data_IF_007735665012
#
_entry.id   IF_007735665012
#
_cell.length_a   1.000
_cell.length_b   1.000
_cell.length_c   1.000
_cell.angle_alpha   90.00
_cell.angle_beta   90.00
_cell.angle_gamma   90.00
#
_symmetry.space_group_name_H-M   'P 1'
#
loop_
_entity.id
_entity.type
_entity.pdbx_description
1 polymer ?
#
# COMPACT_ATOMS: atom_id res chain seq x y z
N UNK A 1 56.02 31.70 -44.57
CA UNK A 1 56.56 30.68 -43.81
C UNK A 1 56.06 30.14 -42.32
N UNK A 2 55.15 29.10 -42.88
CA UNK A 2 54.54 28.09 -41.67
C UNK A 2 55.44 27.24 -40.49
N UNK A 3 54.99 27.37 -39.74
CA UNK A 3 54.45 26.36 -39.56
C UNK A 3 53.80 25.85 -37.38
N UNK A 4 53.04 25.36 -37.68
CA UNK A 4 52.17 23.81 -36.85
C UNK A 4 52.46 23.87 -35.15
N UNK A 5 51.56 24.22 -34.08
CA UNK A 5 51.28 23.44 -33.28
C UNK A 5 49.88 22.77 -33.27
N UNK A 6 50.05 21.19 -33.43
CA UNK A 6 48.92 20.22 -33.66
C UNK A 6 48.18 20.52 -32.20
N UNK A 7 47.04 21.22 -31.52
CA UNK A 7 46.10 20.79 -30.68
C UNK A 7 45.10 19.23 -30.34
N UNK A 8 45.97 18.15 -30.37
CA UNK A 8 45.60 17.22 -29.89
C UNK A 8 44.72 17.25 -28.23
N UNK A 9 43.97 17.96 -28.03
CA UNK A 9 43.53 17.61 -26.59
C UNK A 9 42.20 16.84 -26.43
N UNK A 10 42.86 15.75 -25.65
CA UNK A 10 41.36 14.65 -26.26
C UNK A 10 40.06 15.31 -25.37
N UNK A 11 39.30 14.84 -26.29
CA UNK A 11 37.87 15.31 -26.17
C UNK A 11 37.93 13.01 -25.92
N UNK A 12 38.22 13.06 -24.49
CA UNK A 12 37.84 12.02 -23.56
C UNK A 12 36.36 12.38 -22.97
N UNK A 13 35.43 12.13 -23.36
CA UNK A 13 34.48 11.94 -22.35
C UNK A 13 34.56 10.93 -21.61
N UNK A 14 35.11 11.24 -20.10
CA UNK A 14 34.57 10.00 -19.98
C UNK A 14 33.05 9.97 -19.31
N UNK A 15 32.55 8.87 -20.12
CA UNK A 15 31.14 8.35 -20.31
C UNK A 15 31.40 7.69 -18.34
N UNK A 16 31.55 8.29 -17.34
CA UNK A 16 31.11 7.70 -16.07
C UNK A 16 29.90 7.75 -16.44
N UNK A 17 29.49 5.86 -16.78
CA UNK A 17 28.65 4.75 -16.50
C UNK A 17 28.92 4.59 -15.45
N UNK A 18 28.87 5.87 -14.36
CA UNK A 18 28.70 5.68 -12.79
C UNK A 18 27.06 5.66 -12.66
N UNK A 19 26.98 3.95 -12.93
CA UNK A 19 25.44 3.31 -12.60
C UNK A 19 26.10 3.34 -11.09
N UNK A 20 25.30 4.67 -10.53
CA UNK A 20 24.22 4.58 -9.24
C UNK A 20 23.54 2.96 -8.95
N UNK A 21 24.36 1.96 -8.58
CA UNK A 21 23.35 1.32 -8.20
C UNK A 21 22.52 1.72 -7.33
N UNK A 22 20.97 2.27 -7.36
CA UNK A 22 20.06 2.73 -6.73
C UNK A 22 19.65 1.47 -5.81
N UNK A 23 20.27 1.64 -4.26
CA UNK A 23 19.51 0.72 -3.12
C UNK A 23 18.43 1.34 -3.19
N UNK A 24 17.23 0.29 -4.38
CA UNK A 24 16.42 0.62 -4.33
C UNK A 24 15.34 -0.36 -3.09
N UNK A 25 15.33 0.78 -2.06
CA UNK A 25 14.29 -0.54 -1.14
C UNK A 25 13.63 -1.16 -1.60
N UNK A 26 13.31 -2.48 -1.18
CA UNK A 26 12.85 -3.67 -1.56
C UNK A 26 11.58 -4.03 -0.36
N UNK A 27 10.69 -4.09 -0.82
CA UNK A 27 9.32 -4.40 -0.21
C UNK A 27 9.14 -5.56 -0.83
N UNK A 28 8.66 -6.64 0.75
CA UNK A 28 8.39 -7.85 0.72
C UNK A 28 6.87 -7.67 0.53
N UNK A 29 6.43 -8.44 -0.25
CA UNK A 29 4.86 -8.67 -0.13
C UNK A 29 3.93 -9.01 1.04
N UNK A 30 3.28 -8.43 1.43
CA UNK A 30 2.09 -8.68 2.38
C UNK A 30 1.53 -10.02 2.43
N UNK A 31 2.15 -11.13 2.86
CA UNK A 31 1.31 -12.47 3.49
C UNK A 31 -0.71 -12.03 3.54
N UNK A 32 -1.00 -13.14 3.15
CA UNK A 32 -2.49 -13.67 3.87
C UNK A 32 -2.15 -14.54 5.24
N UNK A 33 -2.83 -13.53 5.72
CA UNK A 33 -3.40 -14.20 7.63
C UNK A 33 -3.65 -15.34 7.61
N UNK A 34 -4.73 -15.47 6.19
CA UNK A 34 -5.71 -17.16 6.62
C UNK A 34 -5.91 -17.64 5.49
N UNK A 35 -5.96 -18.44 5.12
CA UNK A 35 -6.41 -18.87 4.07
C UNK A 35 -7.78 -18.38 3.11
N UNK A 36 -7.88 -18.19 2.10
CA UNK A 36 -8.86 -18.11 1.28
C UNK A 36 -10.47 -18.60 0.44
N UNK A 37 -11.21 -18.86 1.33
CA UNK A 37 -11.78 -19.97 1.45
C UNK A 37 -12.96 -19.92 -0.10
N UNK A 38 -12.73 -21.27 -0.94
CA UNK A 38 -13.77 -20.71 -2.66
C UNK A 38 -14.74 -19.88 -2.50
N UNK A 39 -15.48 -19.86 -1.38
CA UNK A 39 -16.68 -18.97 -1.45
C UNK A 39 -16.73 -17.58 -1.23
N UNK A 40 -14.89 -17.16 -0.49
CA UNK A 40 -14.72 -15.90 -0.80
C UNK A 40 -13.88 -15.44 -2.02
N UNK A 41 -13.58 -16.56 -2.28
CA UNK A 41 -12.71 -16.26 -4.29
C UNK A 41 -14.05 -15.85 -5.16
N UNK A 42 -15.34 -16.75 -4.83
CA UNK A 42 -16.37 -16.27 -5.94
C UNK A 42 -16.46 -15.25 -5.53
N UNK A 43 -16.81 -14.65 -4.29
CA UNK A 43 -17.91 -12.75 -4.19
C UNK A 43 -16.43 -11.97 -4.17
N UNK A 44 -14.85 -12.71 -4.18
CA UNK A 44 -14.05 -11.62 -4.84
C UNK A 44 -14.02 -11.23 -6.34
N UNK A 45 -14.16 -12.69 -7.23
CA UNK A 45 -14.82 -12.42 -8.90
C UNK A 45 -16.08 -11.34 -9.01
N UNK A 46 -16.88 -11.87 -8.13
CA UNK A 46 -18.36 -10.94 -8.48
C UNK A 46 -18.71 -9.83 -8.13
N UNK A 47 -17.75 -9.43 -6.96
CA UNK A 47 -18.01 -8.29 -6.01
C UNK A 47 -16.90 -7.15 -5.65
N UNK A 48 -15.41 -7.73 -5.90
CA UNK A 48 -14.57 -6.47 -5.38
C UNK A 48 -14.23 -5.70 -6.25
N UNK A 49 -14.43 -4.50 -5.89
CA UNK A 49 -14.12 -3.55 -6.08
C UNK A 49 -12.86 -2.89 -7.02
N UNK A 50 -13.28 -2.07 -8.04
CA UNK A 50 -11.57 -1.33 -8.73
C UNK A 50 -10.61 -1.63 -7.46
N UNK A 51 -10.75 -0.57 -6.11
CA UNK A 51 -10.21 -0.29 -5.56
C UNK A 51 -9.56 -1.22 -4.40
N UNK A 52 -10.68 -2.72 -3.85
CA UNK A 52 -9.54 -3.53 -3.12
C UNK A 52 -9.38 -4.45 -4.36
N UNK A 53 -9.34 -4.55 -5.21
CA UNK A 53 -8.44 -5.81 -6.14
C UNK A 53 -6.99 -4.52 -6.51
N UNK A 54 -7.22 -3.45 -6.37
CA UNK A 54 -5.62 -2.58 -6.79
C UNK A 54 -4.84 -2.50 -5.67
N UNK A 55 -5.60 -2.32 -4.09
CA UNK A 55 -4.73 -2.68 -2.83
C UNK A 55 -4.05 -3.51 -2.61
N UNK A 56 -5.18 -4.84 -2.76
CA UNK A 56 -4.51 -6.28 -2.71
C UNK A 56 -3.06 -6.55 -4.09
N UNK A 57 -3.34 -6.46 -4.94
CA UNK A 57 -2.46 -6.84 -6.06
C UNK A 57 -1.14 -5.71 -5.60
N UNK A 58 -1.00 -4.85 -4.86
CA UNK A 58 -0.19 -3.92 -4.71
C UNK A 58 0.59 -4.19 -3.46
N UNK A 59 -0.16 -4.76 -2.57
CA UNK A 59 0.44 -4.44 -1.62
C UNK A 59 0.91 -6.26 -1.49
N UNK A 60 0.38 -7.41 -2.12
CA UNK A 60 0.81 -8.97 -1.82
C UNK A 60 1.91 -9.04 -3.51
N UNK A 61 2.80 -7.94 -3.89
CA UNK A 61 3.78 -7.80 -4.84
C UNK A 61 4.68 -7.59 -4.41
N UNK A 62 6.10 -7.56 -4.93
CA UNK A 62 7.32 -6.76 -4.74
C UNK A 62 7.32 -5.55 -5.34
N UNK A 63 7.42 -4.39 -4.00
CA UNK A 63 8.07 -3.09 -4.77
C UNK A 63 9.02 -2.78 -4.20
N UNK A 64 9.46 -2.04 -5.81
CA UNK A 64 11.03 -1.43 -5.46
C UNK A 64 10.73 0.08 -5.08
N UNK A 65 11.85 0.93 -4.14
CA UNK A 65 12.01 2.41 -4.41
C UNK A 65 10.27 2.68 -3.70
N UNK A 66 9.97 2.09 -2.70
CA UNK A 66 9.03 2.74 -1.73
C UNK A 66 9.42 2.64 -0.44
N UNK A 67 8.96 2.78 0.95
CA UNK A 67 9.89 3.15 2.27
C UNK A 67 8.81 1.82 2.83
N UNK A 68 7.71 2.09 2.48
CA UNK A 68 6.18 0.94 3.18
C UNK A 68 5.00 1.05 2.04
N UNK A 69 4.72 -0.34 2.22
CA UNK A 69 3.08 -0.32 1.84
C UNK A 69 2.13 0.18 2.21
N UNK A 70 1.83 1.33 1.47
CA UNK A 70 -0.03 2.00 1.83
C UNK A 70 0.76 3.59 2.28
N UNK A 71 2.39 3.80 2.34
CA UNK A 71 2.92 4.82 2.82
C UNK A 71 2.09 6.08 2.46
N UNK A 72 1.84 6.26 1.37
CA UNK A 72 0.95 7.37 0.66
C UNK A 72 -0.12 7.67 1.05
N UNK A 73 -0.95 6.43 0.97
CA UNK A 73 -2.35 6.44 1.94
C UNK A 73 -2.46 6.86 3.65
N UNK A 74 -1.87 6.21 4.62
CA UNK A 74 -1.61 6.72 5.36
C UNK A 74 -1.27 8.37 5.66
N UNK A 75 -0.56 8.88 4.82
CA UNK A 75 0.26 10.10 4.86
C UNK A 75 -0.71 10.76 4.51
N UNK A 76 -2.28 10.38 3.25
CA UNK A 76 -2.80 11.40 3.09
C UNK A 76 -4.08 11.68 4.06
N UNK A 77 -4.07 10.02 4.61
CA UNK A 77 -5.16 10.06 5.98
C UNK A 77 -4.98 10.53 7.12
N UNK A 78 -3.54 11.13 7.53
CA UNK A 78 -3.17 11.53 8.52
C UNK A 78 -2.84 10.97 9.52
N UNK A 79 -2.68 9.41 8.80
CA UNK A 79 -2.35 8.74 10.15
C UNK A 79 -0.83 8.09 10.09
N UNK A 80 0.12 8.44 11.28
CA UNK A 80 1.29 8.36 11.22
C UNK A 80 1.87 10.31 10.75
N UNK A 81 2.23 10.92 11.69
CA UNK A 81 3.08 12.40 11.49
C UNK A 81 4.53 12.28 11.20
N UNK A 82 4.91 10.68 11.72
CA UNK A 82 6.44 10.81 11.62
C UNK A 82 6.57 9.13 11.03
N UNK A 83 7.88 9.25 11.03
CA UNK A 83 8.30 7.49 10.35
C UNK A 83 8.06 6.50 11.40
N UNK A 84 7.96 6.88 13.02
CA UNK A 84 7.69 5.86 14.47
C UNK A 84 6.09 5.85 14.39
N UNK A 85 5.67 6.77 14.52
CA UNK A 85 3.78 6.39 14.24
C UNK A 85 3.39 6.21 13.62
N UNK A 86 4.13 5.85 12.00
CA UNK A 86 3.11 5.52 11.22
C UNK A 86 2.86 4.18 10.73
N UNK A 87 2.09 3.52 11.03
CA UNK A 87 1.25 1.85 11.01
C UNK A 87 1.80 1.14 10.02
N UNK A 88 1.85 -0.01 10.10
CA UNK A 88 2.60 -0.53 9.36
C UNK A 88 1.87 -1.96 8.83
N UNK A 89 1.52 -2.17 7.76
CA UNK A 89 0.68 -3.60 7.13
C UNK A 89 1.50 -4.10 7.19
N UNK A 90 0.67 -5.24 8.25
CA UNK A 90 1.79 -6.70 8.21
C UNK A 90 0.91 -8.34 7.93
N UNK A 91 -0.35 -7.72 7.49
CA UNK A 91 -1.01 -8.76 7.06
C UNK A 91 -2.40 -8.56 6.29
N UNK A 92 -3.30 -9.20 5.46
CA UNK A 92 -4.39 -9.25 4.76
C UNK A 92 -5.25 -10.47 5.13
N UNK A 93 -6.70 -10.52 5.10
CA UNK A 93 -7.50 -11.25 4.91
C UNK A 93 -8.31 -10.97 4.02
N UNK A 94 -9.31 -11.98 3.55
CA UNK A 94 -10.49 -11.81 3.25
C UNK A 94 -12.01 -12.52 3.47
N UNK A 95 -12.79 -12.24 3.72
CA UNK A 95 -13.83 -12.63 4.58
C UNK A 95 -15.39 -12.15 4.01
N UNK A 96 -16.34 -13.23 4.01
CA UNK A 96 -17.75 -12.86 3.45
C UNK A 96 -18.22 -11.66 4.83
N UNK A 97 -18.82 -11.41 4.72
CA UNK A 97 -18.96 -10.13 5.70
C UNK A 97 -20.95 -10.00 5.21
N UNK A 98 -21.62 -10.89 6.16
CA UNK A 98 -23.05 -10.71 5.55
C UNK A 98 -23.33 -10.51 4.09
N UNK A 99 -22.70 -11.82 3.74
CA UNK A 99 -22.76 -12.21 2.18
C UNK A 99 -22.04 -11.29 1.10
N UNK A 100 -21.57 -10.26 2.08
CA UNK A 100 -20.19 -9.08 0.94
C UNK A 100 -18.89 -9.58 1.34
N UNK A 101 -18.63 -9.33 -0.35
CA UNK A 101 -16.57 -9.32 -0.14
C UNK A 101 -16.20 -7.96 0.48
N UNK A 102 -14.91 -8.96 1.48
CA UNK A 102 -14.34 -8.01 2.72
C UNK A 102 -12.78 -8.43 2.41
N UNK A 103 -12.23 -6.95 2.10
CA UNK A 103 -10.53 -7.12 1.99
C UNK A 103 -10.23 -6.68 3.36
N UNK A 104 -9.66 -7.21 3.95
CA UNK A 104 -9.56 -6.60 5.78
C UNK A 104 -7.98 -6.38 5.78
N UNK A 105 -7.41 -5.05 6.33
CA UNK A 105 -6.05 -4.70 6.44
C UNK A 105 -5.78 -5.20 7.41
N UNK A 106 -4.71 -5.48 7.71
CA UNK A 106 -4.02 -5.65 9.54
C UNK A 106 -2.80 -4.83 9.62
N UNK A 107 -3.03 -3.98 10.33
CA UNK A 107 -1.98 -3.35 10.85
C UNK A 107 -1.11 -3.35 12.19
N UNK A 108 -0.06 -3.12 12.47
CA UNK A 108 0.59 -2.77 13.71
C UNK A 108 0.32 -1.53 13.89
N UNK A 109 -0.29 -0.67 15.00
CA UNK A 109 -0.06 0.26 15.16
C UNK A 109 -0.37 1.02 17.29
N UNK A 110 1.23 1.00 17.16
CA UNK A 110 1.45 0.75 18.87
C UNK A 110 1.33 1.72 19.30
N UNK A 111 1.75 3.21 18.55
CA UNK A 111 1.05 4.49 19.00
C UNK A 111 0.28 5.49 18.19
N UNK A 112 -0.75 4.46 17.74
CA UNK A 112 -2.04 5.45 17.58
C UNK A 112 -3.16 4.25 18.05
N UNK A 113 -3.71 4.90 18.77
CA UNK A 113 -4.89 4.33 19.49
C UNK A 113 -6.03 4.11 18.41
N UNK A 114 -7.34 3.45 18.70
CA UNK A 114 -7.81 3.02 17.51
C UNK A 114 -8.80 4.21 17.04
N UNK A 115 -9.08 5.34 18.20
CA UNK A 115 -9.99 6.37 18.30
C UNK A 115 -8.77 7.44 17.36
N UNK A 116 -8.40 7.16 17.01
CA UNK A 116 -7.57 8.23 15.97
C UNK A 116 -7.59 7.39 14.22
N UNK A 117 -7.75 6.94 14.42
CA UNK A 117 -8.14 5.55 13.08
C UNK A 117 -9.68 5.90 12.82
N UNK A 118 -10.57 5.98 13.99
CA UNK A 118 -11.68 5.94 13.70
C UNK A 118 -12.54 7.56 13.12
N UNK A 119 -11.38 8.39 13.85
CA UNK A 119 -11.33 9.98 13.86
C UNK A 119 -11.38 10.22 11.69
N UNK A 120 -10.42 9.14 11.19
CA UNK A 120 -10.16 9.19 9.91
C UNK A 120 -11.51 8.41 9.19
N UNK A 121 -12.19 7.76 9.49
CA UNK A 121 -13.24 6.77 8.67
C UNK A 121 -13.92 7.45 7.37
N UNK A 122 -14.57 8.98 7.52
CA UNK A 122 -15.01 9.69 6.80
C UNK A 122 -13.82 10.05 5.54
N UNK A 123 -12.49 10.21 5.85
CA UNK A 123 -11.80 10.43 4.85
C UNK A 123 -11.44 9.28 4.08
N UNK A 124 -11.13 8.38 5.25
CA UNK A 124 -11.09 6.98 4.44
C UNK A 124 -12.26 6.22 3.40
N UNK A 125 -13.21 6.84 3.50
CA UNK A 125 -14.58 6.50 2.75
C UNK A 125 -14.26 7.78 1.58
N UNK A 126 -14.31 8.57 1.65
CA UNK A 126 -13.66 9.61 0.19
C UNK A 126 -12.39 8.69 -0.25
N UNK A 127 -11.26 8.74 0.49
CA UNK A 127 -9.88 8.05 -0.56
C UNK A 127 -10.10 6.46 -1.10
N UNK A 128 -10.73 5.36 -0.77
CA UNK A 128 -11.19 4.19 -0.97
C UNK A 128 -12.28 4.45 -2.25
N UNK A 129 -13.18 5.43 -2.30
CA UNK A 129 -14.20 5.68 -3.14
C UNK A 129 -15.22 5.06 -3.09
N UNK A 130 -16.62 4.73 -3.92
CA UNK A 130 -17.26 4.61 -3.88
C UNK A 130 -17.35 2.85 -3.70
N UNK A 131 -18.72 2.58 -3.29
CA UNK A 131 -18.90 0.50 -3.25
C UNK A 131 -18.27 -0.23 -2.19
N UNK A 132 -17.79 0.50 -1.24
CA UNK A 132 -16.94 0.14 -0.16
C UNK A 132 -17.40 0.96 1.16
N UNK A 133 -17.89 0.17 2.10
CA UNK A 133 -17.80 0.28 3.50
C UNK A 133 -16.63 0.00 4.36
N UNK A 134 -16.59 1.27 4.62
CA UNK A 134 -15.09 1.08 6.36
C UNK A 134 -15.55 0.65 7.19
N UNK A 135 -14.84 -0.40 8.13
CA UNK A 135 -15.18 -0.79 8.94
C UNK A 135 -13.56 -0.39 10.01
N UNK A 136 -13.33 -0.15 11.30
CA UNK A 136 -11.93 -0.70 12.05
C UNK A 136 -12.29 -0.96 13.31
N UNK A 137 -11.57 -1.99 13.45
CA UNK A 137 -11.77 -3.04 14.98
C UNK A 137 -10.53 -2.83 15.18
N UNK A 138 -10.14 -3.18 16.54
CA UNK A 138 -9.00 -3.47 17.37
C UNK A 138 -8.98 -4.96 18.02
N UNK A 139 -8.65 -6.13 17.22
CA UNK A 139 -8.69 -7.63 17.72
C UNK A 139 -7.75 -7.93 18.81
N UNK A 140 -6.82 -6.88 19.01
CA UNK A 140 -5.50 -7.11 20.31
C UNK A 140 -4.79 -5.63 20.27
N UNK A 141 -4.42 -5.49 21.72
CA UNK A 141 -3.64 -4.34 21.43
C UNK A 141 -2.69 -4.22 20.76
N UNK A 142 -2.32 -2.81 19.84
CA UNK A 142 -1.61 -2.26 19.20
C UNK A 142 -1.86 -3.11 17.71
N UNK A 143 -2.95 -3.54 17.69
CA UNK A 143 -3.18 -4.18 16.14
C UNK A 143 -4.45 -3.58 15.27
N UNK A 144 -4.74 -3.16 14.42
CA UNK A 144 -5.97 -2.37 13.87
C UNK A 144 -6.58 -3.39 12.32
N UNK A 145 -7.41 -4.04 12.42
CA UNK A 145 -8.23 -4.24 11.00
C UNK A 145 -8.82 -3.19 10.79
N UNK A 146 -8.74 -2.78 9.34
CA UNK A 146 -9.70 -1.70 8.29
C UNK A 146 -9.73 -2.90 7.73
N UNK A 147 -11.45 -2.81 7.70
CA UNK A 147 -12.30 -3.78 7.00
C UNK A 147 -12.90 -2.60 5.70
N UNK A 148 -12.58 -3.10 4.27
CA UNK A 148 -13.25 -2.87 3.34
C UNK A 148 -14.34 -3.60 2.87
N UNK A 149 -15.31 -3.00 2.92
CA UNK A 149 -16.74 -4.35 2.61
C UNK A 149 -17.81 -3.49 1.02
N UNK A 150 -17.46 -4.44 0.29
CA UNK A 150 -18.24 -4.20 -0.28
C UNK A 150 -19.59 -3.82 -0.45
N UNK A 151 -20.29 -2.91 -0.53
CA UNK A 151 -21.54 -2.62 -0.46
C UNK A 151 -22.22 -2.34 -2.24
N UNK A 152 -23.57 -3.51 -2.16
CA UNK A 152 -23.82 -3.46 -3.77
C UNK A 152 -24.67 -2.23 -3.75
N UNK A 153 -24.27 -0.83 -4.66
CA UNK A 153 -24.26 0.23 -5.12
C UNK A 153 -25.58 -0.90 -6.31
N UNK A 154 -26.83 -0.94 -5.25
CA UNK A 154 -28.04 -0.99 -6.64
C UNK A 154 -28.79 0.35 -7.44
N UNK A 155 -28.13 0.25 -8.83
CA UNK A 155 -27.63 1.53 -9.78
C UNK A 155 -29.22 0.90 -10.56
#
# INVERSE_FOLDING_TARGET
MPHSILWAFFYGFPLLLGGLALKANELKPIPFSETTTPEVLALREQQATVTQNKIRKDITRYCYGQNAHLDRALSFLGLGKTDEDTPIVTGLKEKAINGAYALILEFDSPLLPIDAWQEKQEKMLKYFGPGVEIQITQPEEDKIELALITTTTNS
#
